data_IF_859110700901
#
_entry.id   IF_859110700901
#
_cell.length_a   1.000
_cell.length_b   1.000
_cell.length_c   1.000
_cell.angle_alpha   90.00
_cell.angle_beta   90.00
_cell.angle_gamma   90.00
#
_symmetry.space_group_name_H-M   'P 1'
#
loop_
_entity.id
_entity.type
_entity.pdbx_description
1 polymer ?
#
# COMPACT_ATOMS: atom_id res chain seq x y z
N UNK A 1 1.26 8.63 19.81
CA UNK A 1 -0.19 8.18 19.85
C UNK A 1 -0.32 7.73 18.82
N UNK A 2 -1.59 7.24 19.00
CA UNK A 2 -2.19 6.36 17.68
C UNK A 2 -3.58 6.73 17.22
N UNK A 3 -3.92 6.92 16.49
CA UNK A 3 -5.58 6.65 15.74
C UNK A 3 -5.45 6.33 14.91
N UNK A 4 -7.12 4.99 14.85
CA UNK A 4 -7.25 4.45 13.56
C UNK A 4 -8.10 5.08 12.27
N UNK A 5 -7.87 4.37 11.61
CA UNK A 5 -7.93 5.44 9.98
C UNK A 5 -8.54 3.90 9.27
N UNK A 6 -9.16 4.65 8.07
CA UNK A 6 -9.85 3.97 7.02
C UNK A 6 -11.20 3.32 8.11
N UNK A 7 -11.71 3.20 8.98
CA UNK A 7 -12.47 2.05 9.55
C UNK A 7 -13.98 2.55 8.64
N UNK A 8 -14.52 1.65 8.15
CA UNK A 8 -16.36 1.81 7.35
C UNK A 8 -15.83 2.29 5.73
N UNK A 9 -14.47 2.68 5.14
CA UNK A 9 -14.22 2.53 3.89
C UNK A 9 -13.79 1.67 2.93
N UNK A 10 -14.50 0.34 3.76
CA UNK A 10 -14.46 -1.30 2.80
C UNK A 10 -13.00 -1.70 3.17
N UNK A 11 -12.39 -1.52 3.69
CA UNK A 11 -10.79 -1.72 4.56
C UNK A 11 -11.15 -2.95 5.05
N UNK A 12 -10.88 -4.32 4.76
CA UNK A 12 -10.73 -5.70 5.66
C UNK A 12 -9.36 -5.62 6.60
N UNK A 13 -8.55 -4.65 6.36
CA UNK A 13 -7.34 -4.49 7.51
C UNK A 13 -7.79 -3.47 8.51
N UNK A 14 -7.27 -3.96 9.95
CA UNK A 14 -7.15 -2.37 10.52
C UNK A 14 -5.84 -1.35 10.72
N UNK A 15 -6.59 -0.55 10.07
CA UNK A 15 -5.58 0.95 10.01
C UNK A 15 -5.36 2.18 11.10
N UNK A 16 -4.08 1.99 10.99
CA UNK A 16 -3.32 3.09 12.35
C UNK A 16 -2.80 4.14 11.64
N UNK A 17 -3.00 5.49 12.15
CA UNK A 17 -1.95 5.97 12.26
C UNK A 17 -1.27 6.26 13.41
N UNK A 18 0.33 6.34 13.52
CA UNK A 18 1.07 6.40 14.76
C UNK A 18 1.45 7.58 14.33
N UNK A 19 1.46 8.60 15.84
CA UNK A 19 2.28 10.26 15.13
C UNK A 19 2.52 10.66 16.84
N UNK A 20 3.19 11.86 16.72
CA UNK A 20 4.38 12.42 17.32
C UNK A 20 5.03 11.09 18.15
N UNK A 21 6.09 10.79 16.80
CA UNK A 21 6.76 9.59 17.48
C UNK A 21 7.91 10.41 18.00
N UNK A 22 8.75 9.81 19.04
CA UNK A 22 9.66 10.95 19.83
C UNK A 22 11.15 9.75 19.54
N UNK A 23 12.39 10.29 19.14
CA UNK A 23 13.39 9.64 18.90
C UNK A 23 14.44 9.79 20.02
N UNK A 24 15.24 9.27 20.41
CA UNK A 24 16.75 9.23 20.84
C UNK A 24 17.34 10.87 20.50
N UNK A 25 17.77 11.86 21.36
CA UNK A 25 18.75 12.81 20.65
C UNK A 25 19.79 12.35 19.84
N UNK A 26 20.24 10.76 20.16
CA UNK A 26 21.63 10.17 19.44
C UNK A 26 20.76 9.25 17.69
N UNK A 27 20.01 9.80 17.69
CA UNK A 27 19.10 9.25 16.08
C UNK A 27 19.37 10.39 15.36
N UNK A 28 19.28 9.62 14.03
CA UNK A 28 20.43 10.18 13.07
C UNK A 28 19.33 11.65 12.38
N UNK A 29 19.84 11.85 11.94
CA UNK A 29 18.75 13.39 10.60
C UNK A 29 17.38 12.39 10.07
N UNK A 30 16.54 13.19 9.87
CA UNK A 30 15.23 13.20 9.22
C UNK A 30 14.32 11.40 9.44
N UNK A 31 14.23 11.67 10.49
CA UNK A 31 13.30 10.73 11.36
C UNK A 31 11.74 10.77 11.01
N UNK A 32 10.98 10.09 10.47
CA UNK A 32 9.46 10.89 10.40
C UNK A 32 8.57 10.81 11.86
N UNK A 33 8.05 11.86 11.78
CA UNK A 33 7.19 12.16 12.90
C UNK A 33 5.91 11.40 13.02
N UNK A 34 5.27 10.22 11.67
CA UNK A 34 4.29 9.75 11.72
C UNK A 34 4.63 8.72 10.58
N UNK A 35 3.73 7.28 11.26
CA UNK A 35 4.20 6.37 10.52
C UNK A 35 2.33 5.69 10.17
N UNK A 36 2.11 4.83 9.26
CA UNK A 36 0.73 4.15 9.43
C UNK A 36 1.30 2.76 9.50
N UNK A 37 0.51 1.88 10.38
CA UNK A 37 0.45 0.31 10.56
C UNK A 37 -0.22 0.13 10.07
N UNK A 38 -0.66 -1.10 9.48
CA UNK A 38 -1.52 -1.77 9.14
C UNK A 38 -1.55 -3.36 9.36
N UNK A 39 -2.37 -3.74 10.25
CA UNK A 39 -3.07 -4.81 10.57
C UNK A 39 -3.81 -5.87 9.50
N UNK A 40 -3.69 -6.97 8.92
CA UNK A 40 -4.13 -7.56 8.14
C UNK A 40 -4.36 -8.98 9.00
N UNK A 41 -5.52 -8.96 9.29
CA UNK A 41 -6.33 -10.36 10.03
C UNK A 41 -7.42 -10.90 9.19
N UNK A 42 -7.27 -12.35 8.86
CA UNK A 42 -8.97 -12.90 8.55
C UNK A 42 -8.32 -13.70 7.45
N UNK A 43 -9.36 -14.90 7.41
CA UNK A 43 -9.09 -16.20 6.36
C UNK A 43 -8.92 -15.58 5.19
N UNK A 44 -10.19 -15.05 4.44
CA UNK A 44 -10.33 -14.16 3.53
C UNK A 44 -9.30 -12.93 2.92
N UNK A 45 -8.27 -12.88 3.91
CA UNK A 45 -7.00 -12.08 3.29
C UNK A 45 -5.94 -13.05 3.09
N UNK A 46 -6.06 -14.29 3.59
CA UNK A 46 -4.74 -15.29 3.08
C UNK A 46 -3.78 -14.67 2.12
N UNK A 47 -4.67 -14.68 1.01
CA UNK A 47 -3.67 -14.31 -0.26
C UNK A 47 -3.15 -12.53 -0.50
N UNK A 48 -3.89 -11.77 0.63
CA UNK A 48 -3.59 -10.47 0.34
C UNK A 48 -2.50 -9.76 0.94
N UNK A 49 -2.61 -10.71 2.01
CA UNK A 49 -1.75 -10.58 3.50
C UNK A 49 -0.32 -11.11 3.27
N UNK A 50 -0.18 -12.42 2.41
CA UNK A 50 0.90 -12.84 1.76
C UNK A 50 1.43 -11.84 0.70
N UNK A 51 0.66 -11.00 -0.05
CA UNK A 51 1.00 -10.50 -1.46
C UNK A 51 1.74 -8.98 -1.30
N UNK A 52 0.52 -8.80 -0.25
CA UNK A 52 0.93 -6.64 -0.08
C UNK A 52 2.25 -6.62 0.42
N UNK A 53 2.84 -7.51 2.09
CA UNK A 53 4.44 -7.32 2.39
C UNK A 53 5.25 -7.63 0.82
N UNK A 54 5.27 -8.42 -0.17
CA UNK A 54 5.99 -8.82 -1.33
C UNK A 54 6.36 -7.65 -1.89
N UNK A 55 4.55 -7.06 -2.86
CA UNK A 55 4.48 -5.94 -3.11
C UNK A 55 5.84 -4.22 -2.71
N UNK A 56 5.51 -4.21 -1.05
CA UNK A 56 5.98 -2.84 -0.51
C UNK A 56 7.81 -3.15 -0.16
N UNK A 57 8.01 -4.52 -0.16
CA UNK A 57 9.33 -4.73 -0.46
C UNK A 57 10.11 -4.80 -1.19
N UNK A 58 9.36 -5.34 -2.69
CA UNK A 58 10.01 -6.09 -3.43
C UNK A 58 10.36 -5.13 -5.16
N UNK A 59 8.58 -4.59 -4.95
CA UNK A 59 8.38 -3.48 -5.93
C UNK A 59 8.00 -2.10 -5.58
N UNK A 60 7.36 -1.76 -5.34
CA UNK A 60 6.89 -0.77 -4.48
C UNK A 60 8.81 0.46 -4.67
N UNK A 61 9.83 -0.03 -4.12
CA UNK A 61 10.81 1.09 -4.71
C UNK A 61 11.23 0.83 -5.42
N UNK A 62 10.69 0.51 -6.70
CA UNK A 62 10.84 0.63 -8.47
C UNK A 62 9.98 0.69 -9.09
N UNK A 63 8.81 1.31 -8.43
CA UNK A 63 7.87 2.36 -8.91
C UNK A 63 8.25 3.75 -8.78
N UNK A 64 8.47 4.74 -9.76
CA UNK A 64 9.12 5.84 -9.66
C UNK A 64 7.99 6.78 -10.34
N UNK A 65 6.30 6.11 -10.66
CA UNK A 65 5.72 7.62 -11.55
C UNK A 65 4.17 7.73 -10.42
N UNK A 66 4.91 6.72 -9.29
CA UNK A 66 3.73 7.38 -8.50
C UNK A 66 4.10 7.08 -7.34
N UNK A 67 3.73 7.70 -6.40
CA UNK A 67 4.02 8.39 -5.02
C UNK A 67 3.79 6.50 -4.32
N UNK A 68 4.47 5.39 -3.84
CA UNK A 68 4.17 4.59 -3.24
C UNK A 68 5.08 4.48 -1.86
N UNK A 69 4.11 4.25 -0.66
CA UNK A 69 4.68 4.65 0.92
C UNK A 69 5.74 4.03 1.13
N UNK A 70 7.11 3.93 1.27
CA UNK A 70 8.08 3.22 1.59
C UNK A 70 7.56 2.45 2.94
N UNK A 71 8.18 1.06 2.68
CA UNK A 71 8.08 0.19 4.04
C UNK A 71 9.47 0.40 5.00
N UNK A 72 8.91 0.59 6.24
CA UNK A 72 9.66 0.17 7.26
C UNK A 72 10.07 -1.09 7.66
N UNK A 73 9.02 -1.59 7.44
CA UNK A 73 9.14 -2.71 8.48
C UNK A 73 7.73 -3.47 7.87
N UNK A 74 7.87 -4.97 7.74
CA UNK A 74 7.10 -5.78 7.16
C UNK A 74 7.36 -7.15 8.10
N UNK A 75 6.12 -8.01 8.11
CA UNK A 75 6.45 -8.98 9.37
C UNK A 75 4.73 -9.95 9.06
N UNK A 76 5.36 -11.12 8.71
CA UNK A 76 3.91 -12.36 9.10
C UNK A 76 3.81 -12.75 10.47
N UNK A 77 2.96 -13.58 10.87
CA UNK A 77 2.72 -14.48 12.07
C UNK A 77 3.30 -15.50 11.71
N UNK A 78 4.31 -16.15 12.41
CA UNK A 78 4.81 -17.72 12.34
C UNK A 78 3.69 -18.26 12.09
N UNK A 79 2.83 -18.50 13.28
CA UNK A 79 1.69 -19.68 13.40
C UNK A 79 0.72 -18.87 12.71
N UNK A 80 0.64 -18.20 11.88
CA UNK A 80 -0.94 -17.50 11.77
C UNK A 80 -0.49 -16.71 10.14
N UNK A 81 -0.52 -17.57 9.30
CA UNK A 81 0.08 -16.80 7.94
C UNK A 81 -1.06 -15.98 7.13
N UNK A 82 -2.28 -16.30 7.69
CA UNK A 82 -3.58 -14.95 7.66
C UNK A 82 -3.07 -13.51 8.30
N UNK A 83 -1.74 -13.47 9.08
CA UNK A 83 -2.32 -11.98 10.05
C UNK A 83 -0.50 -11.48 9.56
N UNK A 84 -0.99 -10.60 8.99
CA UNK A 84 0.40 -9.58 8.53
C UNK A 84 0.62 -8.24 9.20
N UNK A 85 1.55 -7.58 9.65
CA UNK A 85 1.97 -6.38 9.68
C UNK A 85 2.88 -5.79 8.98
N UNK A 86 2.07 -4.56 8.57
CA UNK A 86 3.30 -3.44 8.25
C UNK A 86 3.33 -1.92 8.61
N UNK A 87 4.49 -1.76 8.71
CA UNK A 87 4.66 -0.08 9.05
C UNK A 87 5.32 0.20 7.54
N UNK A 88 4.45 1.51 7.25
CA UNK A 88 4.54 2.34 6.20
C UNK A 88 4.62 3.80 5.99
N UNK A 89 5.15 4.67 5.48
CA UNK A 89 5.62 5.96 5.37
C UNK A 89 3.99 6.46 5.68
N UNK A 90 4.15 7.48 6.00
CA UNK A 90 2.42 8.48 6.02
C UNK A 90 2.39 9.29 5.65
N UNK A 91 2.01 8.95 3.94
CA UNK A 91 1.59 9.68 2.87
C UNK A 91 1.08 11.30 2.88
N UNK A 92 -0.05 11.44 4.53
CA UNK A 92 -1.06 12.12 4.09
C UNK A 92 -0.78 13.29 4.44
N UNK A 93 0.60 13.77 4.71
CA UNK A 93 0.98 15.33 4.47
C UNK A 93 0.83 15.96 3.55
N UNK A 94 0.60 14.67 2.16
CA UNK A 94 0.72 15.45 1.05
C UNK A 94 -0.37 15.02 0.16
N UNK A 95 -1.87 14.81 0.82
CA UNK A 95 -3.07 14.55 0.12
C UNK A 95 -4.29 15.10 1.20
N UNK A 96 -4.90 15.86 0.62
CA UNK A 96 -6.13 16.31 1.64
C UNK A 96 -7.29 15.17 1.32
N UNK A 97 -8.10 14.96 2.84
CA UNK A 97 -9.24 13.79 2.53
C UNK A 97 -9.99 14.03 1.63
N UNK A 98 -10.20 13.51 0.72
CA UNK A 98 -12.05 13.42 0.12
C UNK A 98 -13.29 13.56 0.89
N UNK A 99 -13.68 14.48 1.57
CA UNK A 99 -14.92 14.12 2.23
C UNK A 99 -15.95 13.31 1.54
N UNK A 100 -16.66 13.17 2.52
CA UNK A 100 -17.56 12.13 2.59
C UNK A 100 -19.05 12.57 1.18
N UNK A 101 -18.94 13.95 0.77
CA UNK A 101 -19.86 14.38 -0.02
C UNK A 101 -19.61 15.18 -1.23
N UNK A 102 -18.01 15.20 -1.04
CA UNK A 102 -18.05 16.47 -2.29
C UNK A 102 -17.58 15.55 -3.93
N UNK A 103 -18.40 15.97 -5.18
CA UNK A 103 -18.24 15.71 -6.22
C UNK A 103 -16.72 15.57 -6.95
N UNK A 104 -16.06 14.63 -6.82
CA UNK A 104 -14.51 14.40 -7.63
C UNK A 104 -14.65 15.56 -8.97
N UNK A 105 -14.26 16.92 -8.83
CA UNK A 105 -13.95 17.58 -10.31
C UNK A 105 -13.43 16.19 -11.87
N UNK A 106 -13.83 16.62 -12.32
CA UNK A 106 -13.56 15.96 -14.19
C UNK A 106 -12.16 15.66 -13.95
N UNK A 107 -11.14 17.09 -13.68
CA UNK A 107 -9.52 17.07 -13.41
C UNK A 107 -8.95 15.89 -12.58
N UNK A 108 -9.48 15.82 -11.46
CA UNK A 108 -9.64 14.49 -10.61
C UNK A 108 -9.65 13.38 -10.99
N UNK A 109 -10.46 13.20 -11.68
CA UNK A 109 -11.18 11.89 -12.28
C UNK A 109 -9.73 11.54 -13.16
N UNK A 110 -9.60 12.48 -14.23
CA UNK A 110 -8.64 12.23 -15.06
C UNK A 110 -7.38 11.75 -14.45
N UNK A 111 -6.92 12.76 -13.44
CA UNK A 111 -5.66 12.57 -13.05
C UNK A 111 -5.18 11.05 -12.05
N UNK A 112 -6.77 10.40 -11.69
CA UNK A 112 -6.69 9.01 -10.77
C UNK A 112 -6.52 7.97 -11.92
N UNK A 113 -7.49 8.21 -13.08
CA UNK A 113 -7.15 7.39 -14.44
C UNK A 113 -6.03 7.29 -14.89
N UNK A 114 -5.33 8.12 -14.99
CA UNK A 114 -4.08 8.35 -15.59
C UNK A 114 -3.06 7.49 -14.82
N UNK A 115 -3.05 8.43 -13.34
CA UNK A 115 -2.41 7.33 -12.35
C UNK A 115 -2.57 5.89 -12.38
N UNK A 116 -3.78 5.86 -12.15
CA UNK A 116 -4.09 3.84 -12.57
C UNK A 116 -3.14 3.43 -13.87
N UNK A 117 -3.33 3.84 -15.22
CA UNK A 117 -2.92 3.48 -16.16
C UNK A 117 -1.01 3.81 -16.47
N UNK A 118 -0.68 4.57 -15.68
CA UNK A 118 0.60 4.87 -15.29
C UNK A 118 1.16 3.40 -14.52
N UNK A 119 0.49 2.92 -13.21
CA UNK A 119 0.48 2.02 -12.47
C UNK A 119 0.87 0.98 -13.33
N UNK A 120 -0.30 0.22 -14.14
CA UNK A 120 -0.35 -0.46 -14.75
C UNK A 120 0.61 -0.92 -15.92
N UNK A 121 0.89 0.09 -16.16
CA UNK A 121 2.02 0.37 -17.76
C UNK A 121 3.64 -0.27 -16.82
N UNK A 122 3.48 1.14 -15.61
CA UNK A 122 5.30 0.78 -15.16
C UNK A 122 5.48 -1.00 -14.68
N UNK A 123 4.25 -1.10 -14.02
CA UNK A 123 3.84 -2.46 -13.36
C UNK A 123 4.16 -3.62 -14.40
N UNK A 124 3.60 -3.90 -15.89
CA UNK A 124 3.95 -4.67 -16.26
C UNK A 124 5.12 -4.58 -17.18
N UNK A 125 5.81 -3.55 -17.42
CA UNK A 125 6.63 -3.16 -18.48
C UNK A 125 8.11 -3.74 -17.30
N UNK A 126 7.95 -3.96 -16.01
CA UNK A 126 9.02 -3.96 -15.18
C UNK A 126 9.79 -5.38 -15.41
N UNK A 127 11.18 -4.93 -15.29
CA UNK A 127 12.07 -6.21 -15.74
C UNK A 127 12.26 -7.44 -14.73
N UNK A 128 11.78 -6.89 -13.22
CA UNK A 128 11.91 -8.08 -12.17
C UNK A 128 10.37 -8.90 -12.46
N UNK A 129 9.53 -8.29 -12.64
CA UNK A 129 8.50 -9.04 -13.20
C UNK A 129 8.91 -10.80 -14.33
N UNK A 130 9.53 -10.03 -14.66
CA UNK A 130 10.40 -11.07 -16.02
C UNK A 130 11.31 -11.87 -15.57
N UNK A 131 11.92 -11.87 -14.31
CA UNK A 131 13.26 -12.63 -13.88
C UNK A 131 12.83 -13.27 -12.32
N UNK A 132 11.79 -12.08 -11.84
CA UNK A 132 11.26 -13.16 -10.41
C UNK A 132 9.64 -13.43 -10.86
N UNK A 133 9.67 -14.74 -10.66
CA UNK A 133 8.31 -15.27 -10.68
C UNK A 133 7.28 -14.52 -9.50
N UNK A 134 6.60 -13.73 -9.49
CA UNK A 134 6.03 -13.43 -8.46
C UNK A 134 4.66 -14.29 -8.65
N UNK A 135 4.71 -15.91 -8.24
CA UNK A 135 3.85 -16.61 -8.14
C UNK A 135 2.38 -16.41 -7.65
N UNK A 136 1.97 -14.77 -7.24
CA UNK A 136 0.68 -14.25 -6.81
C UNK A 136 0.21 -13.25 -8.18
N UNK A 137 0.95 -13.79 -8.81
CA UNK A 137 0.78 -12.13 -10.08
C UNK A 137 0.18 -13.27 -11.60
N UNK A 138 -1.14 -12.34 -11.85
CA UNK A 138 -1.52 -12.83 -13.11
C UNK A 138 -0.38 -13.15 -14.06
N UNK A 139 -0.31 -14.23 -15.06
CA UNK A 139 0.75 -14.34 -16.20
C UNK A 139 0.90 -13.62 -17.30
N UNK A 140 -0.20 -13.08 -17.27
CA UNK A 140 -0.77 -11.65 -18.35
C UNK A 140 -1.69 -10.92 -17.82
N UNK A 141 -1.53 -9.49 -18.87
CA UNK A 141 -2.39 -8.48 -18.79
C UNK A 141 -3.92 -9.31 -19.25
N UNK A 142 -4.16 -9.82 -19.12
CA UNK A 142 -5.56 -10.37 -19.34
C UNK A 142 -6.73 -9.28 -19.89
N UNK A 143 -6.25 -9.76 -21.04
CA UNK A 143 -7.65 -8.72 -22.37
C UNK A 143 -9.01 -9.02 -21.80
N UNK A 144 -9.34 -10.10 -21.03
CA UNK A 144 -10.32 -10.94 -20.61
C UNK A 144 -11.04 -10.49 -19.04
N UNK A 145 -11.60 -9.43 -19.14
CA UNK A 145 -12.52 -9.13 -17.96
C UNK A 145 -14.11 -9.20 -18.48
N UNK A 146 -14.38 -11.22 -18.25
CA UNK A 146 -15.44 -11.51 -18.57
C UNK A 146 -16.21 -11.47 -17.34
N UNK A 147 -16.92 -10.70 -16.70
CA UNK A 147 -17.27 -10.71 -15.58
C UNK A 147 -18.64 -11.35 -16.22
N UNK A 148 -19.07 -12.82 -15.67
CA UNK A 148 -19.74 -13.75 -15.82
C UNK A 148 -20.20 -13.68 -13.73
#
# INVERSE_FOLDING_TARGET
MYEQIGLGKGWNASVYRLYDIQYSSDSMDCLPSSMVLKLSTGIWLQRVASIEPEFYLKLGPRISNIEIPKCYYATRHPYSPNESLLLLEDLSVNYDSLGPQESLEDSTLFLLIASIACLHAEFFNHPLLRQEMFSWLPPFNSTVTHYQ
#
